data_IF_519311282538
#
_entry.id   IF_519311282538
#
_cell.length_a   1.000
_cell.length_b   1.000
_cell.length_c   1.000
_cell.angle_alpha   90.00
_cell.angle_beta   90.00
_cell.angle_gamma   90.00
#
_symmetry.space_group_name_H-M   'P 1'
#
loop_
_entity.id
_entity.type
_entity.pdbx_description
1 polymer ?
#
# COMPACT_ATOMS: atom_id res chain seq x y z
N UNK A 1 -21.02 18.25 -17.42
CA UNK A 1 -21.29 17.26 -16.30
C UNK A 1 -20.10 17.15 -15.61
N UNK A 2 -19.45 17.37 -14.72
CA UNK A 2 -18.30 17.34 -14.05
C UNK A 2 -18.77 16.01 -13.03
N UNK A 3 -19.00 15.08 -13.44
CA UNK A 3 -18.94 13.73 -12.04
C UNK A 3 -17.89 14.16 -11.52
N UNK A 4 -17.64 15.03 -10.19
CA UNK A 4 -16.32 14.90 -9.04
C UNK A 4 -16.02 13.57 -8.97
N UNK A 5 -14.74 13.00 -9.45
CA UNK A 5 -13.82 12.01 -9.41
C UNK A 5 -13.25 12.30 -7.69
N UNK A 6 -14.09 11.10 -6.80
CA UNK A 6 -13.12 11.23 -5.56
C UNK A 6 -11.54 11.19 -5.46
N UNK A 7 -11.09 11.83 -4.87
CA UNK A 7 -9.21 11.86 -5.16
C UNK A 7 -8.84 10.08 -4.47
N UNK A 8 -8.57 9.90 -5.95
CA UNK A 8 -7.91 8.37 -5.89
C UNK A 8 -8.89 7.38 -6.33
N UNK A 9 -9.92 7.94 -6.70
CA UNK A 9 -10.43 6.70 -7.55
C UNK A 9 -9.61 6.68 -8.63
N UNK A 10 -9.75 5.92 -9.73
CA UNK A 10 -9.13 5.15 -10.52
C UNK A 10 -10.08 4.75 -11.71
N UNK A 11 -10.72 3.68 -11.58
CA UNK A 11 -11.49 2.92 -12.20
C UNK A 11 -12.19 2.17 -11.01
N UNK A 12 -13.91 1.82 -11.97
CA UNK A 12 -14.69 0.75 -11.13
C UNK A 12 -14.67 -0.45 -12.68
N UNK A 13 -14.72 -1.24 -12.23
CA UNK A 13 -14.80 -2.69 -13.20
C UNK A 13 -16.00 -3.45 -12.79
N UNK A 14 -16.88 -3.64 -13.48
CA UNK A 14 -18.34 -4.35 -13.36
C UNK A 14 -17.53 -5.58 -13.16
N UNK A 15 -18.59 -6.66 -12.40
CA UNK A 15 -17.98 -8.14 -12.77
C UNK A 15 -19.77 -8.80 -13.38
N UNK A 16 -20.41 -7.75 -14.19
CA UNK A 16 -21.69 -8.35 -14.63
C UNK A 16 -22.98 -7.94 -13.83
N UNK A 17 -23.98 -7.81 -14.76
CA UNK A 17 -25.51 -7.34 -14.95
C UNK A 17 -26.31 -8.17 -13.52
N UNK A 18 -25.28 -9.23 -13.31
CA UNK A 18 -26.27 -10.37 -12.53
C UNK A 18 -25.25 -10.27 -11.08
N UNK A 19 -24.25 -9.98 -10.98
CA UNK A 19 -23.56 -9.33 -9.86
C UNK A 19 -24.03 -8.06 -9.10
N UNK A 20 -23.88 -7.68 -8.51
CA UNK A 20 -23.96 -6.56 -7.46
C UNK A 20 -22.43 -6.24 -6.96
N UNK A 21 -21.09 -6.84 -7.41
CA UNK A 21 -19.97 -6.88 -7.20
C UNK A 21 -19.07 -6.01 -8.30
N UNK A 22 -18.19 -4.83 -7.65
CA UNK A 22 -17.46 -4.37 -8.89
C UNK A 22 -16.54 -4.63 -8.39
N UNK A 23 -14.63 -4.41 -9.20
CA UNK A 23 -13.67 -4.24 -8.58
C UNK A 23 -13.37 -2.56 -8.35
N UNK A 24 -13.47 -2.01 -7.82
CA UNK A 24 -12.84 -0.94 -7.86
C UNK A 24 -11.31 -0.97 -7.59
N UNK A 25 -10.72 0.33 -8.01
CA UNK A 25 -9.20 0.57 -7.96
C UNK A 25 -9.24 1.63 -7.64
N UNK A 26 -8.26 1.89 -6.71
CA UNK A 26 -7.93 3.33 -5.94
C UNK A 26 -6.50 3.46 -6.50
N UNK A 27 -5.82 4.43 -6.40
CA UNK A 27 -4.69 5.09 -6.22
C UNK A 27 -4.63 6.17 -4.74
N UNK A 28 -2.88 5.95 -4.29
CA UNK A 28 -2.54 7.04 -3.07
C UNK A 28 -0.74 7.02 -3.09
N UNK A 29 -1.14 8.66 -3.15
CA UNK A 29 0.95 8.65 -3.09
C UNK A 29 1.09 8.22 -1.45
N UNK A 30 2.78 7.62 -0.95
CA UNK A 30 3.34 7.67 0.84
C UNK A 30 2.82 9.07 0.98
N UNK A 31 2.38 8.85 1.87
CA UNK A 31 2.38 11.04 2.68
C UNK A 31 3.93 11.18 3.50
N UNK A 32 4.69 10.31 3.49
CA UNK A 32 5.89 10.14 4.04
C UNK A 32 6.96 9.97 2.69
N UNK A 33 6.91 9.20 2.00
CA UNK A 33 7.85 9.17 0.76
C UNK A 33 6.81 9.15 -0.62
N UNK A 34 6.37 10.47 -1.04
CA UNK A 34 6.22 10.86 -1.75
C UNK A 34 6.30 10.96 -3.17
N UNK A 35 7.92 9.73 -3.16
CA UNK A 35 8.61 8.97 -4.08
C UNK A 35 7.70 7.79 -4.71
N UNK A 36 6.72 7.20 -4.34
CA UNK A 36 5.90 6.23 -4.54
C UNK A 36 4.80 6.32 -4.07
N UNK A 37 3.98 5.94 -5.40
CA UNK A 37 2.40 5.75 -5.90
C UNK A 37 2.09 4.28 -5.66
N UNK A 38 0.92 3.90 -5.09
CA UNK A 38 0.61 2.18 -5.10
C UNK A 38 -1.06 2.53 -5.34
N UNK A 39 -1.41 1.46 -6.32
CA UNK A 39 -2.75 1.42 -6.95
C UNK A 39 -3.52 -0.13 -6.13
N UNK A 40 -4.71 0.39 -5.87
CA UNK A 40 -5.26 -0.81 -4.58
C UNK A 40 -6.55 -1.13 -5.43
N UNK A 41 -6.44 -2.41 -6.02
CA UNK A 41 -7.97 -3.16 -5.99
C UNK A 41 -8.69 -3.58 -4.82
N UNK A 42 -9.65 -3.72 -5.02
CA UNK A 42 -10.61 -3.77 -4.07
C UNK A 42 -11.83 -4.42 -4.69
N UNK A 43 -12.58 -5.26 -3.65
CA UNK A 43 -14.22 -5.90 -4.19
C UNK A 43 -15.19 -4.65 -3.74
N UNK A 44 -16.29 -4.03 -4.37
CA UNK A 44 -16.91 -3.02 -4.12
C UNK A 44 -18.07 -3.80 -4.18
N UNK A 45 -18.97 -3.76 -2.70
CA UNK A 45 -20.51 -4.40 -3.16
C UNK A 45 -21.29 -4.09 -2.01
N UNK A 46 -22.77 -4.34 -2.24
CA UNK A 46 -23.49 -3.81 -1.30
C UNK A 46 -23.40 -4.53 0.25
N UNK A 47 -23.46 -4.20 1.48
CA UNK A 47 -23.62 -4.38 2.91
C UNK A 47 -23.41 -5.71 3.36
N UNK A 48 -24.08 -6.70 2.38
CA UNK A 48 -24.38 -7.77 3.24
C UNK A 48 -23.33 -9.25 2.54
N UNK A 49 -22.95 -9.22 1.52
CA UNK A 49 -22.57 -10.17 0.81
C UNK A 49 -21.18 -10.15 -0.03
N UNK A 50 -19.96 -9.43 0.81
CA UNK A 50 -18.96 -9.97 0.34
C UNK A 50 -17.63 -9.90 1.29
N UNK A 51 -17.17 -10.55 1.05
CA UNK A 51 -15.34 -10.71 1.90
C UNK A 51 -14.69 -9.50 1.59
N UNK A 52 -14.33 -8.30 2.40
CA UNK A 52 -13.91 -7.47 1.62
C UNK A 52 -12.01 -7.07 2.20
N UNK A 53 -11.93 -8.75 2.41
CA UNK A 53 -10.77 -9.14 2.10
C UNK A 53 -9.99 -9.04 1.04
N UNK A 54 -10.72 -9.29 -0.51
CA UNK A 54 -10.12 -9.18 -1.26
C UNK A 54 -9.89 -8.35 -2.08
N UNK A 55 -8.25 -7.97 -1.79
CA UNK A 55 -7.71 -6.58 -2.20
C UNK A 55 -5.99 -6.96 -2.98
N UNK A 56 -5.68 -6.18 -3.44
CA UNK A 56 -4.04 -6.88 -4.35
C UNK A 56 -3.62 -5.30 -4.07
N UNK A 57 -2.36 -5.22 -3.74
CA UNK A 57 -1.90 -3.66 -3.51
C UNK A 57 -0.47 -3.98 -5.30
N UNK A 58 -0.21 -3.02 -5.68
CA UNK A 58 0.85 -2.88 -6.47
C UNK A 58 1.48 -1.36 -5.95
N UNK A 59 2.44 -1.56 -5.85
CA UNK A 59 3.32 0.18 -5.16
C UNK A 59 4.81 0.56 -6.81
N UNK A 60 4.74 1.34 -7.43
CA UNK A 60 6.07 1.78 -7.76
C UNK A 60 6.79 3.04 -7.14
N UNK A 61 7.62 3.02 -7.65
CA UNK A 61 8.81 4.65 -7.56
C UNK A 61 7.85 5.17 -8.82
N UNK A 62 7.35 6.41 -8.59
CA UNK A 62 6.77 7.22 -9.43
C UNK A 62 7.61 8.74 -9.63
N UNK A 63 8.87 8.65 -8.48
CA UNK A 63 9.64 9.89 -8.30
C UNK A 63 10.89 9.82 -7.32
N UNK A 64 11.50 10.43 -7.19
CA UNK A 64 12.89 10.01 -6.78
C UNK A 64 12.27 9.46 -4.50
N UNK A 65 13.29 8.92 -4.27
CA UNK A 65 13.26 8.62 -3.09
C UNK A 65 14.51 9.05 -2.42
N UNK A 66 13.89 10.00 -1.54
CA UNK A 66 15.52 11.17 -1.05
C UNK A 66 15.73 10.21 0.85
N UNK A 67 17.37 10.44 1.02
CA UNK A 67 17.70 9.86 1.90
C UNK A 67 16.86 10.83 3.54
N UNK A 68 16.25 11.39 3.19
CA UNK A 68 15.51 12.97 4.31
C UNK A 68 14.23 12.29 4.08
N UNK A 69 13.54 11.13 3.23
CA UNK A 69 12.18 10.61 3.53
C UNK A 69 12.53 9.34 4.07
N UNK A 70 13.33 8.53 4.07
CA UNK A 70 13.89 7.57 4.64
C UNK A 70 14.40 7.73 6.00
N UNK A 71 14.65 9.03 6.41
CA UNK A 71 15.40 9.26 7.78
C UNK A 71 13.47 9.33 8.81
N UNK A 72 12.38 10.20 7.84
CA UNK A 72 11.20 10.56 8.27
C UNK A 72 10.46 9.31 8.56
N UNK A 73 10.33 8.70 8.40
CA UNK A 73 9.78 6.77 8.22
C UNK A 73 10.16 6.29 9.57
N UNK A 74 9.13 5.22 10.08
CA UNK A 74 9.60 4.51 11.62
C UNK A 74 10.66 3.45 11.04
N UNK A 75 11.58 3.40 11.07
CA UNK A 75 12.43 1.91 11.22
C UNK A 75 12.13 1.28 11.92
N UNK A 76 12.69 -0.17 11.59
CA UNK A 76 11.93 -1.53 12.23
C UNK A 76 10.66 -1.40 12.85
N UNK A 77 10.45 -2.81 13.50
CA UNK A 77 9.09 -3.08 14.07
C UNK A 77 8.48 -3.53 12.78
N UNK A 78 6.84 -3.01 13.15
CA UNK A 78 5.92 -3.04 12.42
C UNK A 78 5.66 -2.09 11.17
N UNK A 79 6.27 -1.30 11.20
CA UNK A 79 6.12 -0.18 10.55
C UNK A 79 4.88 0.85 10.70
N UNK A 80 4.50 1.92 9.90
CA UNK A 80 3.17 2.57 9.64
C UNK A 80 2.28 1.93 8.91
N UNK A 81 1.08 2.44 8.85
CA UNK A 81 -0.12 2.09 8.38
C UNK A 81 -0.21 3.66 7.55
N UNK A 82 -0.31 3.37 5.90
CA UNK A 82 0.10 4.41 5.19
C UNK A 82 -1.11 4.73 4.37
N UNK A 83 -2.37 4.35 4.56
CA UNK A 83 -3.43 3.67 3.78
C UNK A 83 -4.80 3.13 4.80
N UNK A 84 -5.99 3.83 4.49
CA UNK A 84 -6.85 2.63 5.31
C UNK A 84 -7.93 3.35 5.11
N UNK A 85 -8.81 1.45 4.34
CA UNK A 85 -10.44 2.10 3.63
C UNK A 85 -11.26 1.40 4.64
N UNK A 86 -12.58 2.11 5.19
CA UNK A 86 -13.45 1.45 5.90
C UNK A 86 -14.75 1.64 4.42
N UNK A 87 -15.07 0.92 4.64
CA UNK A 87 -16.46 0.42 4.16
C UNK A 87 -17.52 0.35 4.98
N UNK A 88 -18.69 0.72 5.29
CA UNK A 88 -19.31 0.95 6.61
C UNK A 88 -18.98 1.14 8.06
N UNK A 89 -20.00 1.08 9.05
CA UNK A 89 -19.49 1.11 10.00
C UNK A 89 -19.52 -0.25 11.03
N UNK A 90 -19.77 -1.10 10.18
CA UNK A 90 -19.31 -2.81 10.93
C UNK A 90 -18.67 -3.48 10.66
N UNK A 91 -17.37 -2.93 10.23
CA UNK A 91 -16.45 -3.88 9.88
C UNK A 91 -15.09 -4.20 9.51
N UNK A 92 -14.66 -3.94 7.84
CA UNK A 92 -13.65 -4.19 7.39
C UNK A 92 -12.74 -2.99 6.74
N UNK A 93 -11.79 -3.28 7.88
CA UNK A 93 -10.55 -1.81 7.18
C UNK A 93 -9.37 -2.46 6.50
N UNK A 94 -9.58 -2.06 5.21
CA UNK A 94 -8.05 -2.79 4.46
C UNK A 94 -7.59 -1.62 4.81
N UNK A 95 -6.49 -1.94 5.18
CA UNK A 95 -4.84 -1.47 5.86
C UNK A 95 -3.91 -1.54 4.82
N UNK A 96 -2.76 -0.18 4.72
CA UNK A 96 -1.83 -0.71 4.25
C UNK A 96 -0.86 -0.02 4.77
N UNK A 97 0.25 -0.83 4.82
CA UNK A 97 1.52 -0.85 6.22
C UNK A 97 2.37 -0.75 5.24
N UNK A 98 3.55 0.42 5.11
CA UNK A 98 4.75 0.64 4.91
C UNK A 98 5.70 -0.14 6.12
N UNK A 99 6.45 -1.16 5.49
CA UNK A 99 7.70 -1.09 6.39
C UNK A 99 9.13 -0.71 6.03
N UNK A 100 9.96 -0.60 6.32
CA UNK A 100 11.23 -0.35 5.59
C UNK A 100 12.23 -1.36 6.42
N UNK A 101 13.12 -2.30 5.09
CA UNK A 101 13.80 -3.32 5.46
C UNK A 101 14.90 -2.62 4.89
N UNK A 102 15.75 -2.26 6.09
CA UNK A 102 17.04 -1.62 5.92
C UNK A 102 18.24 -2.74 5.59
N UNK A 103 18.05 -3.47 5.81
CA UNK A 103 19.05 -4.79 5.44
C UNK A 103 19.48 -4.38 3.36
N UNK A 104 18.05 -5.08 3.00
CA UNK A 104 17.87 -4.80 1.45
C UNK A 104 17.52 -3.50 1.10
N UNK A 105 17.54 -2.36 2.01
CA UNK A 105 17.23 -1.13 1.23
C UNK A 105 16.09 -1.44 0.70
N UNK A 106 15.07 -1.78 1.01
CA UNK A 106 13.70 -1.90 0.60
C UNK A 106 12.30 -2.03 1.13
N UNK A 107 11.30 -0.71 0.40
CA UNK A 107 10.22 -0.32 1.18
C UNK A 107 9.15 -1.23 1.18
N UNK A 108 8.55 -1.97 1.98
CA UNK A 108 7.75 -3.21 1.41
C UNK A 108 6.54 -2.77 2.35
N UNK A 109 5.14 -2.81 1.26
CA UNK A 109 4.04 -2.27 1.52
C UNK A 109 2.99 -3.67 1.34
N UNK A 110 2.82 -3.60 2.85
CA UNK A 110 1.55 -4.97 3.11
C UNK A 110 -0.01 -4.41 3.23
N UNK A 111 -0.35 -4.98 2.41
CA UNK A 111 -2.01 -4.77 2.26
C UNK A 111 -2.24 -5.69 3.59
N UNK A 112 -3.48 -5.54 3.98
CA UNK A 112 -3.97 -6.98 4.92
C UNK A 112 -5.71 -6.28 5.40
N UNK A 113 -6.48 -7.24 5.59
CA UNK A 113 -7.84 -7.08 6.38
C UNK A 113 -8.02 -6.97 7.43
N UNK A 114 -8.73 -6.54 8.18
CA UNK A 114 -8.14 -6.26 9.55
C UNK A 114 -9.71 -7.55 10.34
N UNK A 115 -9.97 -8.20 9.69
CA UNK A 115 -11.14 -8.68 9.89
C UNK A 115 -10.72 -9.88 9.13
N UNK A 116 -10.95 -11.44 10.03
CA UNK A 116 -10.59 -13.15 9.84
C UNK A 116 -12.10 -13.66 8.95
N UNK A 117 -11.71 -13.75 7.59
CA UNK A 117 -12.57 -14.26 6.56
C UNK A 117 -12.45 -15.61 6.25
N UNK A 118 -13.65 -16.75 6.35
CA UNK A 118 -12.92 -17.83 6.56
C UNK A 118 -11.90 -18.64 6.90
N UNK A 119 -11.41 -18.08 8.20
CA UNK A 119 -10.08 -18.90 8.95
C UNK A 119 -9.50 -18.24 8.27
N UNK A 120 -8.88 -17.21 7.50
CA UNK A 120 -7.70 -16.47 7.00
C UNK A 120 -8.31 -15.01 7.43
N UNK A 121 -6.78 -14.37 7.10
CA UNK A 121 -6.38 -13.10 7.13
C UNK A 121 -6.11 -12.61 5.76
N UNK A 122 -6.43 -12.18 4.67
CA UNK A 122 -6.19 -12.14 3.32
C UNK A 122 -5.23 -10.67 3.71
N UNK A 123 -4.30 -11.24 2.61
CA UNK A 123 -2.66 -10.22 2.48
C UNK A 123 -1.80 -9.84 1.33
N UNK A 124 -1.53 -9.14 1.10
CA UNK A 124 -0.75 -8.85 -0.22
C UNK A 124 0.45 -8.14 -0.50
N UNK A 125 1.36 -8.11 -1.03
CA UNK A 125 2.55 -7.51 -0.81
C UNK A 125 3.23 -6.82 -2.01
N UNK A 126 3.74 -5.37 -1.79
CA UNK A 126 4.34 -5.02 -3.05
C UNK A 126 5.78 -4.44 -2.01
N UNK A 127 6.86 -4.55 -3.07
CA UNK A 127 8.02 -4.21 -2.24
C UNK A 127 8.80 -2.90 -3.62
N UNK A 128 9.46 -2.18 -3.12
CA UNK A 128 10.26 -0.96 -4.02
C UNK A 128 11.56 -1.30 -3.41
N UNK A 129 12.86 -1.28 -4.05
CA UNK A 129 14.12 -1.23 -3.88
C UNK A 129 14.34 0.09 -3.59
N UNK A 130 15.56 0.47 -2.91
CA UNK A 130 15.63 1.90 -2.94
C UNK A 130 16.84 2.01 -4.04
N UNK A 131 17.33 0.98 -4.82
CA UNK A 131 17.95 0.84 -5.79
C UNK A 131 17.57 2.19 -7.20
N UNK A 132 18.69 2.63 -7.37
CA UNK A 132 18.54 3.93 -8.53
C UNK A 132 17.61 5.34 -8.14
N UNK A 133 17.68 5.08 -6.17
CA UNK A 133 17.22 6.27 -6.09
C UNK A 133 18.25 7.16 -5.55
N UNK A 134 18.18 8.60 -5.15
CA UNK A 134 18.81 9.34 -4.32
C UNK A 134 19.20 8.58 -2.69
N UNK A 135 18.40 7.70 -1.94
CA UNK A 135 18.31 6.92 -0.74
C UNK A 135 18.89 5.73 -0.77
N UNK A 136 20.14 5.17 -2.14
CA UNK A 136 20.18 3.93 -2.16
C UNK A 136 21.64 4.19 -1.96
N UNK A 137 22.43 3.65 -0.36
CA UNK A 137 23.58 3.57 0.08
C UNK A 137 24.34 2.52 -0.48
N UNK A 138 25.57 2.52 -1.71
CA UNK A 138 26.25 1.74 -1.99
C UNK A 138 26.74 0.58 -0.70
N UNK A 139 27.00 -0.76 -0.91
CA UNK A 139 27.56 -1.67 0.11
C UNK A 139 28.91 -1.05 0.75
N UNK A 140 29.53 -0.70 -0.16
CA UNK A 140 30.63 -0.32 0.02
C UNK A 140 31.06 1.05 1.10
N UNK A 141 30.16 2.11 1.07
CA UNK A 141 29.77 2.80 2.10
C UNK A 141 29.42 2.61 3.43
N UNK A 142 28.47 1.79 3.50
CA UNK A 142 27.76 0.59 4.66
C UNK A 142 28.92 -0.06 5.66
N UNK A 143 30.00 -0.46 4.53
CA UNK A 143 31.38 -0.77 5.60
C UNK A 143 31.97 -0.24 6.04
N UNK A 144 31.82 1.35 5.58
CA UNK A 144 33.04 2.32 6.42
C UNK A 144 31.71 3.44 7.50
N UNK A 145 30.92 3.17 7.65
CA UNK A 145 30.20 3.63 8.70
C UNK A 145 29.84 2.72 9.95
N UNK A 146 30.12 1.36 9.54
CA UNK A 146 30.48 0.15 10.85
C UNK A 146 31.65 0.28 11.90
N UNK A 147 32.61 1.24 10.99
CA UNK A 147 33.90 0.85 11.83
C UNK A 147 34.24 1.81 12.73
N UNK A 148 33.55 2.43 13.67
CA UNK A 148 33.60 3.41 14.82
C UNK A 148 33.32 2.78 15.92
#
# INVERSE_FOLDING_TARGET
>A
MLTGCSKGDVADVSLGIFTFKDIEVNAFVDPLVPGVTCHVASIKAPLSLTDPADSAVSCRQTGDITPIMIERIRHGGNGEVVFSKSKSVFLQRLKIRRIFDAEHQTLVYLSYATKETTGSYQHSISTIPLWGTSAYVKPEEKTAATGK
#
